data_IF_832261509160
#
_entry.id   IF_832261509160
#
_cell.length_a   1.000
_cell.length_b   1.000
_cell.length_c   1.000
_cell.angle_alpha   90.00
_cell.angle_beta   90.00
_cell.angle_gamma   90.00
#
_symmetry.space_group_name_H-M   'P 1'
#
loop_
_entity.id
_entity.type
_entity.pdbx_description
1 polymer ?
#
# COMPACT_ATOMS: atom_id res chain seq x y z
N UNK A 1 -20.89 8.16 1.44
CA UNK A 1 -20.11 8.30 2.14
C UNK A 1 -18.63 7.26 2.05
N UNK A 2 -18.48 6.39 2.51
CA UNK A 2 -17.99 4.93 2.52
C UNK A 2 -17.87 4.17 0.72
N UNK A 3 -18.99 4.49 0.66
CA UNK A 3 -18.95 4.15 -1.34
C UNK A 3 -18.06 5.02 -2.50
N UNK A 4 -18.52 6.23 -2.35
CA UNK A 4 -18.03 7.72 -3.05
C UNK A 4 -16.24 7.71 -2.68
N UNK A 5 -15.64 7.31 -1.14
CA UNK A 5 -14.90 7.04 -0.93
C UNK A 5 -13.84 5.95 -1.79
N UNK A 6 -14.42 4.86 -1.68
CA UNK A 6 -14.44 3.70 -2.64
C UNK A 6 -13.98 3.94 -4.13
N UNK A 7 -14.94 4.39 -4.66
CA UNK A 7 -14.88 5.06 -6.01
C UNK A 7 -14.00 5.58 -6.35
N UNK A 8 -13.65 6.48 -6.04
CA UNK A 8 -12.36 7.69 -6.07
C UNK A 8 -11.08 7.31 -5.69
N UNK A 9 -10.84 6.00 -3.95
CA UNK A 9 -9.81 5.00 -4.62
C UNK A 9 -9.32 4.35 -5.69
N UNK A 10 -10.35 3.60 -6.20
CA UNK A 10 -10.71 2.43 -7.23
C UNK A 10 -10.38 3.29 -8.53
N UNK A 11 -10.73 4.17 -8.80
CA UNK A 11 -10.70 5.36 -10.47
C UNK A 11 -9.28 5.62 -10.49
N UNK A 12 -8.34 6.31 -9.13
CA UNK A 12 -7.35 6.73 -9.42
C UNK A 12 -6.11 5.90 -9.46
N UNK A 13 -6.47 4.47 -8.26
CA UNK A 13 -5.08 3.84 -8.01
C UNK A 13 -4.12 4.26 -6.83
N UNK A 14 -3.52 2.93 -6.62
CA UNK A 14 -2.54 3.27 -5.35
C UNK A 14 -1.13 4.46 -6.20
N UNK A 15 -0.77 4.43 -7.10
CA UNK A 15 0.38 5.46 -8.13
C UNK A 15 -0.31 6.83 -7.76
N UNK A 16 -1.74 7.08 -7.94
CA UNK A 16 -2.01 8.46 -7.82
C UNK A 16 -2.51 8.84 -6.37
N UNK A 17 -3.20 8.14 -5.85
CA UNK A 17 -3.38 8.10 -4.18
C UNK A 17 -2.73 8.36 -3.37
N UNK A 18 -1.14 7.73 -3.04
CA UNK A 18 -0.16 7.79 -2.80
C UNK A 18 1.07 8.79 -2.86
N UNK A 19 1.12 9.48 -3.76
CA UNK A 19 1.49 10.93 -4.23
C UNK A 19 0.77 11.90 -3.03
N UNK A 20 -0.84 12.30 -3.52
CA UNK A 20 -1.97 12.69 -2.94
C UNK A 20 -1.47 12.76 -1.21
N UNK A 21 -1.53 12.22 -0.96
CA UNK A 21 -1.52 11.61 0.49
C UNK A 21 -0.06 12.05 1.10
N UNK A 22 0.83 11.93 0.83
CA UNK A 22 2.45 12.56 0.79
C UNK A 22 2.17 13.67 0.87
N UNK A 23 1.67 14.52 -0.09
CA UNK A 23 1.40 16.19 -0.63
C UNK A 23 0.45 16.44 0.67
N UNK A 24 -0.69 16.12 0.81
CA UNK A 24 -1.38 16.65 2.12
C UNK A 24 -0.64 16.49 3.13
N UNK A 25 0.25 15.50 3.63
CA UNK A 25 0.56 15.60 4.93
C UNK A 25 1.63 16.58 5.20
N UNK A 26 2.19 16.27 3.91
CA UNK A 26 3.91 17.76 3.98
C UNK A 26 3.21 18.89 4.52
N UNK A 27 2.06 19.21 3.83
CA UNK A 27 1.61 20.47 4.08
C UNK A 27 0.95 20.75 5.43
N UNK A 28 0.67 19.67 6.01
CA UNK A 28 -0.12 20.21 7.71
C UNK A 28 1.65 19.83 8.37
N UNK A 29 2.65 19.33 7.95
CA UNK A 29 3.70 19.45 8.32
C UNK A 29 4.98 20.95 8.33
N UNK A 30 3.93 21.80 7.73
CA UNK A 30 4.74 22.80 7.23
C UNK A 30 5.38 22.80 6.28
N UNK A 31 5.57 21.96 5.76
CA UNK A 31 6.70 22.23 4.41
C UNK A 31 6.80 23.04 3.45
N UNK A 32 7.42 23.65 2.67
CA UNK A 32 7.03 24.63 1.81
C UNK A 32 6.39 24.05 0.80
N UNK A 33 5.15 24.61 0.36
CA UNK A 33 4.10 23.65 -0.87
C UNK A 33 4.86 23.14 -1.93
N UNK A 34 5.74 24.32 -2.52
CA UNK A 34 6.90 23.79 -3.51
C UNK A 34 7.53 22.57 -3.19
N UNK A 35 8.36 22.21 -2.28
CA UNK A 35 9.17 21.30 -1.78
C UNK A 35 8.26 20.09 -1.78
N UNK A 36 6.66 19.76 -1.37
CA UNK A 36 5.81 19.26 -0.47
C UNK A 36 5.44 18.50 -2.24
N UNK A 37 4.86 19.45 -3.09
CA UNK A 37 4.68 19.27 -4.42
C UNK A 37 5.51 17.83 -4.99
N UNK A 38 7.17 18.58 -5.12
CA UNK A 38 7.79 18.14 -5.36
C UNK A 38 8.81 16.22 -5.03
N UNK A 39 8.29 16.74 -3.62
CA UNK A 39 8.39 15.31 -2.95
C UNK A 39 7.40 14.11 -3.20
N UNK A 40 6.33 14.48 -3.44
CA UNK A 40 5.12 14.27 -3.67
C UNK A 40 5.05 12.99 -5.38
N UNK A 41 5.63 14.00 -5.88
CA UNK A 41 6.15 13.52 -7.13
C UNK A 41 6.78 12.82 -8.05
N UNK A 42 8.06 12.52 -7.21
CA UNK A 42 8.70 11.74 -6.68
C UNK A 42 8.33 10.87 -6.34
N UNK A 43 7.86 10.53 -5.42
CA UNK A 43 7.55 9.65 -4.48
C UNK A 43 6.40 8.65 -5.47
N UNK A 44 5.65 9.29 -6.67
CA UNK A 44 4.95 8.93 -7.53
C UNK A 44 5.35 8.32 -8.65
N UNK A 45 6.52 8.70 -9.09
CA UNK A 45 7.38 8.56 -10.07
C UNK A 45 8.07 7.10 -9.42
N UNK A 46 8.51 7.22 -8.67
CA UNK A 46 9.45 6.10 -8.24
C UNK A 46 8.41 5.21 -8.03
N UNK A 47 7.37 4.84 -7.71
CA UNK A 47 6.52 3.66 -7.38
C UNK A 47 5.82 3.44 -8.62
N UNK A 48 5.59 4.01 -9.62
CA UNK A 48 5.79 3.86 -11.03
C UNK A 48 6.42 3.22 -11.78
N UNK A 49 7.48 3.65 -11.37
CA UNK A 49 8.77 2.85 -12.37
C UNK A 49 9.21 1.13 -11.78
N UNK A 50 9.11 1.54 -10.14
CA UNK A 50 9.11 0.59 -9.44
C UNK A 50 8.18 -0.94 -9.77
N UNK A 51 6.91 -0.48 -10.16
CA UNK A 51 5.66 -1.28 -10.62
C UNK A 51 6.02 -1.96 -12.34
N UNK A 52 6.64 -0.88 -12.91
CA UNK A 52 6.94 -1.63 -14.26
C UNK A 52 8.10 -2.80 -14.45
N UNK A 53 9.25 -2.48 -13.19
CA UNK A 53 9.98 -3.25 -12.86
C UNK A 53 9.25 -4.69 -12.69
N UNK A 54 8.67 -4.75 -11.68
CA UNK A 54 8.32 -6.02 -11.31
C UNK A 54 7.40 -6.73 -12.27
N UNK A 55 6.59 -5.74 -13.04
CA UNK A 55 5.66 -6.30 -14.32
C UNK A 55 6.32 -7.06 -15.06
N UNK A 56 7.38 -6.30 -15.52
CA UNK A 56 8.34 -7.13 -16.64
C UNK A 56 9.10 -8.27 -15.81
N UNK A 57 9.84 -8.26 -14.85
CA UNK A 57 10.51 -9.26 -13.88
C UNK A 57 9.68 -10.50 -13.36
N UNK A 58 8.89 -10.23 -12.97
CA UNK A 58 7.10 -11.35 -12.49
C UNK A 58 6.96 -12.70 -13.60
N UNK A 59 6.70 -12.37 -14.67
CA UNK A 59 6.77 -13.18 -16.02
C UNK A 59 8.26 -14.66 -16.07
N UNK A 60 9.36 -13.99 -16.22
CA UNK A 60 10.76 -14.25 -16.29
C UNK A 60 10.91 -15.04 -15.12
N UNK A 61 10.75 -14.61 -13.81
CA UNK A 61 10.77 -15.57 -12.77
C UNK A 61 10.11 -16.55 -12.26
N UNK A 62 8.68 -16.23 -13.01
CA UNK A 62 7.73 -17.40 -12.55
C UNK A 62 7.84 -18.66 -13.54
N UNK A 63 8.44 -18.37 -15.26
CA UNK A 63 9.13 -19.33 -15.83
C UNK A 63 10.17 -20.26 -15.39
N UNK A 64 11.09 -19.56 -14.61
CA UNK A 64 12.29 -20.60 -14.03
C UNK A 64 11.48 -21.34 -12.80
N UNK A 65 11.16 -20.41 -12.01
CA UNK A 65 10.31 -21.73 -10.52
C UNK A 65 8.90 -22.40 -11.49
N UNK A 66 8.50 -22.82 -12.69
CA UNK A 66 7.79 -23.82 -13.08
C UNK A 66 8.66 -24.38 -13.79
N UNK A 67 9.80 -24.21 -14.27
CA UNK A 67 11.14 -25.14 -14.73
C UNK A 67 11.48 -26.00 -13.39
N UNK A 68 11.93 -25.38 -12.45
CA UNK A 68 12.07 -25.79 -10.80
C UNK A 68 11.32 -26.77 -10.42
N UNK A 69 10.08 -26.43 -10.22
CA UNK A 69 8.97 -27.25 -10.07
C UNK A 69 8.94 -28.82 -10.64
N UNK A 70 9.17 -28.67 -11.88
CA UNK A 70 8.67 -29.68 -13.28
C UNK A 70 9.90 -30.13 -13.19
N UNK A 71 11.19 -29.96 -12.38
CA UNK A 71 12.50 -31.09 -12.20
C UNK A 71 12.81 -31.46 -11.05
N UNK A 72 12.24 -30.97 -10.32
CA UNK A 72 12.41 -31.60 -8.96
C UNK A 72 10.70 -31.89 -8.31
N UNK A 73 9.52 -32.22 -9.16
CA UNK A 73 8.32 -32.69 -8.79
C UNK A 73 7.63 -32.33 -7.66
N UNK A 74 8.17 -30.93 -6.86
CA UNK A 74 7.60 -30.38 -6.17
C UNK A 74 6.54 -29.88 -6.59
N UNK A 75 5.02 -30.13 -6.00
CA UNK A 75 3.93 -29.67 -6.18
C UNK A 75 2.97 -28.48 -5.54
N UNK A 76 3.91 -27.72 -6.00
CA UNK A 76 3.51 -26.22 -4.73
C UNK A 76 2.68 -25.46 -6.28
N UNK A 77 1.20 -24.74 -5.54
CA UNK A 77 0.51 -24.02 -6.64
C UNK A 77 0.39 -22.84 -6.81
N UNK A 78 1.21 -22.08 -5.44
CA UNK A 78 1.08 -20.98 -5.39
C UNK A 78 2.87 -20.61 -5.33
N UNK A 79 3.11 -19.16 -5.84
CA UNK A 79 3.98 -18.55 -6.29
C UNK A 79 3.79 -17.28 -5.39
N UNK A 80 5.07 -16.82 -4.47
CA UNK A 80 5.41 -15.44 -3.54
C UNK A 80 5.81 -14.45 -4.59
N UNK A 81 4.93 -13.60 -4.96
CA UNK A 81 5.03 -12.64 -5.84
C UNK A 81 5.78 -11.20 -4.86
N UNK A 82 6.02 -11.46 -3.81
CA UNK A 82 6.91 -10.67 -2.94
C UNK A 82 5.61 -9.75 -2.01
N UNK A 83 6.26 -8.63 -1.06
CA UNK A 83 5.89 -8.10 -0.37
C UNK A 83 4.92 -6.72 -1.26
N UNK A 84 5.15 -6.52 -2.32
CA UNK A 84 5.08 -5.12 -2.88
C UNK A 84 3.31 -5.46 -3.36
N UNK A 85 3.85 -6.58 -4.11
CA UNK A 85 2.11 -7.24 -4.71
C UNK A 85 1.31 -6.96 -3.44
N UNK A 86 1.64 -7.59 -1.96
CA UNK A 86 0.56 -7.52 -1.22
C UNK A 86 0.12 -6.49 -0.51
N UNK A 87 1.16 -5.01 -0.66
CA UNK A 87 1.36 -4.25 -0.03
C UNK A 87 -0.11 -3.32 -1.54
N UNK A 88 0.40 -3.49 -2.42
CA UNK A 88 -0.63 -2.85 -3.76
C UNK A 88 -2.27 -3.53 -3.62
N UNK A 89 -1.93 -4.82 -3.24
CA UNK A 89 -3.57 -5.47 -3.24
C UNK A 89 -4.25 -4.62 -2.25
N UNK A 90 -3.37 -4.65 -0.85
CA UNK A 90 -4.17 -3.92 0.53
C UNK A 90 -4.57 -2.93 0.19
N UNK A 91 -3.64 -1.85 -0.33
CA UNK A 91 -4.02 -0.34 -0.65
C UNK A 91 -5.30 -0.16 -1.90
N UNK A 92 -5.49 -1.26 -3.03
CA UNK A 92 -6.61 -1.44 -3.58
C UNK A 92 -7.98 -1.87 -2.95
N UNK A 93 -7.37 -2.19 -1.82
CA UNK A 93 -9.08 -2.79 -0.85
C UNK A 93 -9.85 -1.90 0.22
N UNK A 94 -10.74 -1.53 0.13
CA UNK A 94 -11.74 -0.70 1.07
C UNK A 94 -10.90 -0.84 2.47
N UNK A 95 -11.01 -2.06 3.32
CA UNK A 95 -10.55 -2.14 4.44
C UNK A 95 -8.80 -1.55 4.55
N UNK A 96 -8.07 -2.27 3.58
CA UNK A 96 -6.89 -1.48 3.89
C UNK A 96 -6.83 0.40 3.56
N UNK A 97 -7.45 0.80 2.82
CA UNK A 97 -7.58 2.50 2.69
C UNK A 97 -8.19 2.85 4.36
N UNK A 98 -9.21 2.28 4.90
CA UNK A 98 -10.30 2.74 6.20
C UNK A 98 -8.74 2.47 6.95
N UNK A 99 -8.22 1.49 7.12
CA UNK A 99 -6.54 1.20 7.83
C UNK A 99 -5.96 2.35 7.82
N UNK A 100 -5.31 2.37 6.58
CA UNK A 100 -4.73 3.47 6.63
C UNK A 100 -4.87 4.81 6.76
N UNK A 101 -6.52 5.43 6.63
CA UNK A 101 -6.71 6.70 7.09
C UNK A 101 -6.89 6.66 8.33
N UNK A 102 -7.79 5.66 9.16
CA UNK A 102 -7.55 5.57 10.29
C UNK A 102 -6.48 5.88 11.31
N UNK A 103 -5.27 4.50 10.90
CA UNK A 103 -4.27 4.41 11.32
C UNK A 103 -3.38 5.46 11.91
N UNK A 104 -3.20 6.46 10.27
CA UNK A 104 -2.66 7.96 9.98
C UNK A 104 -3.58 8.55 11.36
N UNK A 105 -4.71 9.17 11.53
CA UNK A 105 -5.09 9.55 12.65
C UNK A 105 -5.13 9.41 13.96
N UNK A 106 -4.91 8.05 14.15
CA UNK A 106 -4.91 7.93 15.13
C UNK A 106 -3.49 7.52 15.64
N UNK A 107 -2.10 7.38 14.91
CA UNK A 107 -0.98 7.46 15.18
C UNK A 107 -0.28 9.41 15.51
N UNK A 108 -1.48 10.39 14.68
CA UNK A 108 -1.13 11.62 15.10
C UNK A 108 -1.63 11.80 16.55
N UNK A 109 -2.59 11.30 16.95
CA UNK A 109 -3.52 11.37 17.98
C UNK A 109 -2.69 11.35 19.01
N UNK A 110 -1.92 9.57 18.89
CA UNK A 110 -1.00 9.19 20.15
C UNK A 110 0.39 10.09 20.60
N UNK A 111 0.71 10.63 18.95
CA UNK A 111 1.80 11.46 19.08
C UNK A 111 1.62 12.65 19.51
N UNK A 112 0.51 13.38 19.21
CA UNK A 112 -0.09 14.96 19.63
C UNK A 112 0.04 14.94 21.29
N UNK A 113 -0.40 13.67 22.29
CA UNK A 113 -0.97 13.46 23.12
C UNK A 113 0.17 13.31 23.90
N UNK A 114 1.41 12.63 23.52
CA UNK A 114 2.75 12.67 24.02
C UNK A 114 2.70 11.20 24.32
N UNK A 115 1.81 10.32 24.13
CA UNK A 115 2.07 9.24 24.71
C UNK A 115 3.09 7.80 23.61
N UNK A 116 3.63 8.52 22.68
CA UNK A 116 4.32 7.67 21.95
C UNK A 116 5.02 9.01 21.21
N UNK A 117 6.63 8.51 21.06
CA UNK A 117 7.80 9.91 20.62
C UNK A 117 8.46 9.80 19.33
N UNK A 118 7.18 8.72 18.44
CA UNK A 118 7.80 8.17 17.79
C UNK A 118 6.40 8.40 16.24
N UNK A 119 6.64 9.23 15.39
CA UNK A 119 5.46 9.42 14.27
C UNK A 119 6.18 9.09 12.78
N UNK A 120 5.74 8.21 12.27
CA UNK A 120 6.24 7.58 11.23
C UNK A 120 5.54 7.51 9.97
N UNK A 121 4.43 8.43 9.76
CA UNK A 121 3.78 8.41 8.56
C UNK A 121 4.12 7.63 7.47
N UNK A 122 5.12 7.34 6.86
CA UNK A 122 6.16 6.15 5.91
C UNK A 122 5.76 5.13 6.23
N UNK A 123 5.77 4.64 7.28
CA UNK A 123 5.66 3.21 8.04
C UNK A 123 4.39 2.48 7.70
N UNK A 124 3.24 3.53 7.61
CA UNK A 124 1.92 3.08 7.17
C UNK A 124 2.03 2.01 6.21
N UNK A 125 3.01 2.72 5.07
CA UNK A 125 2.98 1.60 4.28
C UNK A 125 3.61 0.43 4.19
N UNK A 126 4.73 -0.42 5.50
CA UNK A 126 5.10 -1.17 5.45
C UNK A 126 4.16 -1.79 6.54
N UNK A 127 3.15 -1.32 7.27
CA UNK A 127 2.27 -2.26 7.82
C UNK A 127 1.11 -2.61 6.64
N UNK A 128 1.66 -2.78 5.63
CA UNK A 128 0.21 -3.12 4.78
C UNK A 128 0.41 -4.70 5.11
N UNK A 129 1.02 -5.14 6.18
CA UNK A 129 0.79 -7.24 6.37
C UNK A 129 -0.58 -6.55 7.16
N UNK A 130 -0.99 -5.83 8.35
CA UNK A 130 -1.69 -5.77 9.07
C UNK A 130 -3.11 -5.52 7.93
N UNK A 131 -2.97 -4.83 7.12
CA UNK A 131 -4.02 -4.38 5.89
C UNK A 131 -4.46 -6.06 4.94
N UNK A 132 -3.31 -6.39 4.79
CA UNK A 132 -3.61 -7.65 4.02
C UNK A 132 -4.83 -8.94 4.94
N UNK A 133 -4.16 -8.67 6.09
CA UNK A 133 -5.10 -9.81 6.67
C UNK A 133 -6.29 -9.27 7.16
N UNK A 134 -6.72 -8.52 7.31
CA UNK A 134 -7.79 -7.25 7.53
C UNK A 134 -9.02 -7.22 6.31
N UNK A 135 -8.18 -7.47 5.24
CA UNK A 135 -8.74 -7.26 3.56
C UNK A 135 -8.79 -8.92 3.26
N UNK A 136 -8.83 -9.46 3.77
CA UNK A 136 -9.00 -11.22 3.66
C UNK A 136 -9.91 -11.73 4.76
N UNK A 137 -9.69 -11.46 5.60
CA UNK A 137 -11.16 -11.54 6.98
C UNK A 137 -12.39 -10.84 6.34
N UNK A 138 -11.77 -9.38 5.90
CA UNK A 138 -13.29 -9.00 5.01
C UNK A 138 -13.47 -9.91 4.35
N UNK A 139 -12.86 -10.01 3.01
CA UNK A 139 -13.34 -10.68 2.34
C UNK A 139 -14.05 -12.10 2.23
N UNK A 140 -13.76 -12.84 3.41
CA UNK A 140 -13.82 -14.04 3.78
C UNK A 140 -15.51 -13.89 4.70
N UNK A 141 -15.66 -13.19 5.47
CA UNK A 141 -17.00 -12.51 6.20
C UNK A 141 -17.70 -12.05 5.50
N UNK A 142 -17.54 -10.91 4.66
CA UNK A 142 -17.92 -9.69 4.14
C UNK A 142 -18.89 -9.15 5.17
N UNK A 143 -18.29 -8.96 6.01
CA UNK A 143 -18.44 -8.41 7.43
C UNK A 143 -17.41 -7.35 8.03
N UNK A 144 -17.60 -5.90 7.75
CA UNK A 144 -16.62 -4.68 7.41
C UNK A 144 -16.51 -4.51 9.30
N UNK A 145 -17.28 -5.13 9.71
CA UNK A 145 -17.03 -4.86 11.34
C UNK A 145 -16.35 -5.67 11.91
#
# INVERSE_FOLDING_TARGET
>A
MFQDVNAFFTAFGASVVVPVMIFIIALFLKVQPKMAMMSALYAGVGLTGFGWIISEFTPVVTKIIKQMVSTTGIKLPVVDIGWQAGSLASFGSTVGLAFFVFGLLFELLIFALGITKVFMASNLWNNFGFMIWGTMAYYVTHNFW
#
